data_IF_695344993799
#
_entry.id   IF_695344993799
#
_cell.length_a   1.000
_cell.length_b   1.000
_cell.length_c   1.000
_cell.angle_alpha   90.00
_cell.angle_beta   90.00
_cell.angle_gamma   90.00
#
_symmetry.space_group_name_H-M   'P 1'
#
loop_
_entity.id
_entity.type
_entity.pdbx_description
1 polymer ?
#
# COMPACT_ATOMS: atom_id res chain seq x y z
N UNK A 1 -3.02 20.53 -3.93
CA UNK A 1 -2.50 21.08 -2.55
C UNK A 1 -1.18 21.36 -1.85
N UNK A 2 -1.58 19.73 -1.00
CA UNK A 2 -0.75 19.48 -0.02
C UNK A 2 0.72 19.33 0.01
N UNK A 3 1.30 18.84 -1.65
CA UNK A 3 2.99 18.51 -1.41
C UNK A 3 3.47 20.38 -1.52
N UNK A 4 2.77 21.03 -2.39
CA UNK A 4 3.06 22.50 -2.04
C UNK A 4 2.84 23.39 -0.92
N UNK A 5 2.45 23.19 -0.21
CA UNK A 5 2.44 23.31 1.53
C UNK A 5 2.77 22.60 2.38
N UNK A 6 3.65 22.09 1.71
CA UNK A 6 4.30 20.64 2.73
C UNK A 6 4.90 21.64 4.26
N UNK A 7 5.54 22.81 3.81
CA UNK A 7 5.79 23.72 4.64
C UNK A 7 5.30 24.28 5.93
N UNK A 8 4.41 24.12 5.53
CA UNK A 8 3.15 25.04 6.24
C UNK A 8 2.10 23.85 7.31
N UNK A 9 2.65 22.55 7.15
CA UNK A 9 2.24 21.83 8.49
C UNK A 9 2.94 21.49 9.22
N UNK A 10 2.63 20.78 10.66
CA UNK A 10 3.29 20.27 11.88
C UNK A 10 3.60 18.90 11.75
N UNK A 11 4.47 18.58 10.84
CA UNK A 11 5.14 16.94 11.07
C UNK A 11 5.83 16.55 12.30
N UNK A 12 5.77 16.88 13.47
CA UNK A 12 6.15 16.37 14.90
C UNK A 12 4.68 16.50 15.28
N UNK A 13 3.55 16.51 14.99
CA UNK A 13 2.43 15.77 15.29
C UNK A 13 1.51 15.16 14.30
N UNK A 14 1.96 14.36 14.61
CA UNK A 14 1.20 13.01 13.91
C UNK A 14 -0.58 12.92 13.15
N UNK A 15 -0.99 13.25 14.63
CA UNK A 15 -2.45 13.06 15.08
C UNK A 15 -2.84 14.60 14.12
N UNK A 16 -2.45 15.81 14.41
CA UNK A 16 -2.55 16.67 13.98
C UNK A 16 -2.44 17.15 12.52
N UNK A 17 -1.74 16.29 12.25
CA UNK A 17 -1.16 16.70 10.57
C UNK A 17 -2.24 15.56 9.49
N UNK A 18 -2.36 14.58 10.15
CA UNK A 18 -3.47 13.40 9.70
C UNK A 18 -4.56 14.30 9.52
N UNK A 19 -5.13 14.66 10.23
CA UNK A 19 -6.09 15.23 10.82
C UNK A 19 -6.80 16.54 9.49
N UNK A 20 -5.29 17.40 9.35
CA UNK A 20 -5.77 18.52 8.58
C UNK A 20 -5.53 17.61 7.26
N UNK A 21 -4.40 16.88 7.05
CA UNK A 21 -4.50 16.14 5.61
C UNK A 21 -5.09 15.30 4.74
N UNK A 22 -5.69 14.33 5.95
CA UNK A 22 -5.98 13.20 5.66
C UNK A 22 -5.16 12.30 5.23
N UNK A 23 -3.43 12.63 4.90
CA UNK A 23 -2.28 11.53 4.45
C UNK A 23 -1.72 11.12 5.75
N UNK A 24 -1.16 9.95 5.57
CA UNK A 24 -0.53 9.48 6.92
C UNK A 24 0.85 10.19 7.10
N UNK A 25 1.96 10.27 8.26
CA UNK A 25 2.71 10.91 8.15
C UNK A 25 4.19 10.26 7.13
N UNK A 26 4.19 9.25 6.59
CA UNK A 26 4.95 8.91 5.47
C UNK A 26 5.27 9.68 4.45
N UNK A 27 3.92 10.01 4.15
CA UNK A 27 3.80 11.19 2.61
C UNK A 27 4.15 12.23 3.19
N UNK A 28 3.96 12.83 4.17
CA UNK A 28 4.26 14.31 4.62
C UNK A 28 5.83 14.28 4.84
N UNK A 29 6.21 13.49 5.44
CA UNK A 29 7.71 13.38 5.99
C UNK A 29 8.37 13.13 3.94
N UNK A 30 8.00 12.04 3.50
CA UNK A 30 8.35 12.02 1.83
C UNK A 30 8.24 12.97 0.91
N UNK A 31 7.37 14.17 0.99
CA UNK A 31 6.87 14.91 0.37
C UNK A 31 8.03 16.39 0.80
N UNK A 32 8.12 16.44 2.14
CA UNK A 32 9.28 17.34 2.93
C UNK A 32 10.25 16.80 2.48
N UNK A 33 10.88 16.27 2.01
CA UNK A 33 12.19 15.75 1.25
C UNK A 33 12.39 16.29 -0.02
N UNK A 34 11.24 15.86 -0.63
CA UNK A 34 10.69 16.03 -2.41
C UNK A 34 11.30 17.63 -2.07
N UNK A 35 10.62 18.52 -1.38
CA UNK A 35 10.23 19.69 -1.67
C UNK A 35 11.69 20.56 -1.70
N UNK A 36 12.55 19.29 -0.45
CA UNK A 36 13.94 20.17 -0.33
C UNK A 36 14.92 20.89 -1.75
N UNK A 37 13.95 20.17 -3.07
CA UNK A 37 14.93 20.33 -4.06
C UNK A 37 13.74 19.95 -5.52
N UNK A 38 12.51 19.99 -5.49
CA UNK A 38 11.71 19.88 -6.26
C UNK A 38 10.58 20.26 -5.57
N UNK A 39 9.30 21.42 -6.37
CA UNK A 39 8.41 21.44 -5.81
C UNK A 39 7.53 20.85 -7.35
N UNK A 40 8.11 20.17 -8.26
CA UNK A 40 6.98 19.71 -9.27
C UNK A 40 6.41 18.23 -8.86
N UNK A 41 5.05 18.16 -9.07
CA UNK A 41 4.21 17.23 -8.68
C UNK A 41 4.91 15.90 -9.47
N UNK A 42 5.11 16.02 -10.57
CA UNK A 42 5.20 15.31 -11.49
C UNK A 42 7.22 14.23 -11.18
N UNK A 43 7.82 15.16 -10.47
CA UNK A 43 9.12 15.09 -9.98
C UNK A 43 8.81 14.18 -8.26
N UNK A 44 7.74 14.44 -7.58
CA UNK A 44 7.69 13.22 -6.74
C UNK A 44 6.74 11.87 -7.19
N UNK A 45 5.64 12.10 -8.25
CA UNK A 45 5.17 10.72 -8.63
C UNK A 45 6.25 10.00 -9.01
N UNK A 46 7.38 10.73 -9.93
CA UNK A 46 8.30 9.79 -10.57
C UNK A 46 9.14 9.25 -9.53
N UNK A 47 9.70 9.73 -8.72
CA UNK A 47 10.61 9.16 -7.65
C UNK A 47 10.18 8.06 -6.80
N UNK A 48 8.13 8.64 -6.33
CA UNK A 48 7.29 7.56 -5.58
C UNK A 48 7.24 6.19 -6.65
N UNK A 49 7.17 6.21 -8.00
CA UNK A 49 7.11 5.06 -8.55
C UNK A 49 8.33 5.07 -8.93
N UNK A 50 9.66 5.07 -8.99
CA UNK A 50 10.65 4.05 -8.91
C UNK A 50 11.10 3.29 -7.81
N UNK A 51 10.70 4.00 -6.51
CA UNK A 51 10.37 3.29 -4.97
C UNK A 51 9.41 1.93 -5.27
N UNK A 52 8.65 2.00 -5.79
CA UNK A 52 7.19 1.30 -6.09
C UNK A 52 7.97 0.18 -6.81
N UNK A 53 8.15 0.45 -8.29
CA UNK A 53 8.53 -0.30 -8.90
C UNK A 53 10.17 -1.23 -8.62
N UNK A 54 10.90 -0.74 -8.07
CA UNK A 54 11.92 -1.24 -7.17
C UNK A 54 11.38 -2.22 -6.28
N UNK A 55 10.52 -1.95 -5.12
CA UNK A 55 10.04 -2.81 -4.46
C UNK A 55 9.26 -4.14 -5.17
N UNK A 56 8.25 -4.12 -6.81
CA UNK A 56 8.25 -4.70 -7.23
C UNK A 56 9.47 -6.23 -7.54
N UNK A 57 10.66 -5.01 -8.10
CA UNK A 57 11.66 -6.36 -8.76
C UNK A 57 12.11 -6.89 -8.06
N UNK A 58 12.45 -6.15 -6.62
CA UNK A 58 12.82 -7.24 -5.01
C UNK A 58 11.96 -8.26 -4.98
N UNK A 59 10.48 -7.85 -4.99
CA UNK A 59 9.60 -9.61 -4.81
C UNK A 59 9.84 -10.26 -5.67
N UNK A 60 9.80 -9.61 -6.95
CA UNK A 60 9.69 -10.64 -8.47
C UNK A 60 10.99 -11.65 -7.96
N UNK A 61 12.32 -11.13 -7.82
CA UNK A 61 13.52 -12.06 -8.00
C UNK A 61 13.36 -13.06 -6.68
N UNK A 62 13.12 -12.67 -5.53
CA UNK A 62 12.44 -13.90 -4.60
C UNK A 62 11.48 -14.29 -4.33
N UNK A 63 10.61 -14.56 -5.24
CA UNK A 63 9.38 -15.65 -5.82
C UNK A 63 9.42 -15.98 -7.03
N UNK A 64 10.82 -15.39 -7.89
CA UNK A 64 11.34 -16.16 -9.02
C UNK A 64 10.13 -15.82 -10.00
N UNK A 65 9.14 -15.06 -9.66
CA UNK A 65 8.76 -14.33 -11.39
C UNK A 65 8.63 -13.43 -12.36
N UNK A 66 8.87 -13.71 -13.45
CA UNK A 66 9.59 -12.16 -14.52
C UNK A 66 9.21 -11.01 -13.60
N UNK A 67 9.67 -10.14 -13.55
CA UNK A 67 9.35 -8.84 -13.27
C UNK A 67 8.41 -8.15 -14.43
N UNK A 68 8.67 -8.41 -15.69
CA UNK A 68 7.57 -7.88 -16.92
C UNK A 68 6.34 -8.12 -16.40
N UNK A 69 6.08 -9.55 -16.20
CA UNK A 69 4.49 -10.06 -16.06
C UNK A 69 3.31 -9.51 -14.88
N UNK A 70 4.33 -9.00 -13.80
CA UNK A 70 4.51 -8.40 -12.60
C UNK A 70 3.89 -6.58 -12.86
N UNK A 71 4.79 -5.96 -14.10
CA UNK A 71 4.69 -4.75 -14.88
C UNK A 71 3.30 -5.04 -15.33
N UNK A 72 3.21 -5.81 -16.41
CA UNK A 72 1.85 -6.00 -17.25
C UNK A 72 0.49 -5.81 -16.70
N UNK A 73 1.00 -6.26 -15.56
CA UNK A 73 -0.61 -6.74 -14.35
C UNK A 73 -1.00 -5.46 -13.81
N UNK A 74 0.69 -4.18 -13.29
CA UNK A 74 0.11 -3.34 -12.33
C UNK A 74 -0.17 -2.19 -13.29
N UNK A 75 0.86 -1.23 -14.58
CA UNK A 75 0.68 -0.45 -15.05
C UNK A 75 -0.40 -0.24 -15.80
N UNK A 76 -1.43 -1.44 -16.13
CA UNK A 76 -3.06 -1.00 -16.79
C UNK A 76 -3.82 -0.55 -15.55
N UNK A 77 -3.55 -0.90 -14.46
CA UNK A 77 -4.42 -0.78 -13.53
C UNK A 77 -4.83 1.44 -13.51
N UNK A 78 -6.39 1.14 -13.04
CA UNK A 78 -6.78 2.86 -13.04
C UNK A 78 -6.00 3.57 -12.25
N UNK A 79 -5.52 3.04 -11.24
CA UNK A 79 -4.91 3.67 -9.95
C UNK A 79 -3.55 3.78 -10.08
N UNK A 80 -2.55 3.24 -11.64
CA UNK A 80 -1.51 3.92 -11.56
C UNK A 80 -1.56 5.19 -12.70
N UNK A 81 -2.47 4.75 -13.73
CA UNK A 81 -3.09 5.66 -14.71
C UNK A 81 -3.61 7.02 -14.37
N UNK A 82 -4.23 7.26 -12.96
CA UNK A 82 -4.81 8.09 -13.00
C UNK A 82 -4.68 9.37 -11.49
N UNK A 83 -2.97 8.50 -11.47
CA UNK A 83 -2.38 9.65 -10.62
C UNK A 83 -2.78 10.09 -9.29
N UNK A 84 -3.76 8.87 -8.29
CA UNK A 84 -4.51 9.86 -7.09
C UNK A 84 -3.53 9.59 -5.94
N UNK A 85 -3.95 10.79 -5.53
CA UNK A 85 -2.62 10.39 -4.14
C UNK A 85 -2.95 9.76 -3.25
N UNK A 86 -4.13 9.22 -3.14
CA UNK A 86 -4.41 7.93 -2.17
C UNK A 86 -4.06 6.65 -2.91
N UNK A 87 -4.48 6.05 -4.22
CA UNK A 87 -4.00 5.23 -4.70
C UNK A 87 -2.59 5.18 -5.04
N UNK A 88 -2.01 6.05 -5.06
CA UNK A 88 -0.29 5.90 -5.56
C UNK A 88 -0.02 5.46 -4.03
N UNK A 89 -0.34 5.86 -2.67
CA UNK A 89 0.24 5.25 -1.40
C UNK A 89 0.00 4.50 -1.57
N UNK A 90 -1.23 3.71 -1.21
CA UNK A 90 -1.84 2.46 -1.25
C UNK A 90 -0.83 1.43 -2.21
N UNK A 91 -0.72 2.00 -3.45
CA UNK A 91 0.26 1.39 -4.41
C UNK A 91 1.78 0.96 -4.16
N UNK A 92 1.99 1.99 -3.63
CA UNK A 92 3.08 1.20 -2.40
C UNK A 92 3.44 0.49 -1.45
N UNK A 93 2.47 1.07 -0.44
CA UNK A 93 2.46 0.09 0.95
C UNK A 93 2.03 -1.05 0.84
N UNK A 94 1.35 -1.62 -0.03
CA UNK A 94 0.66 -2.95 0.09
C UNK A 94 2.19 -3.82 -0.49
N UNK A 95 2.74 -3.48 -1.82
CA UNK A 95 4.06 -4.32 -2.02
C UNK A 95 4.97 -3.72 -1.01
N UNK A 96 5.32 -2.78 -0.06
CA UNK A 96 6.45 -3.03 0.80
C UNK A 96 5.76 -4.32 1.97
N UNK A 97 4.34 -4.50 2.35
CA UNK A 97 3.90 -5.65 3.43
C UNK A 97 4.25 -6.90 2.44
N UNK A 98 4.01 -6.82 1.48
CA UNK A 98 4.36 -8.16 0.56
C UNK A 98 6.05 -8.41 0.68
N UNK A 99 6.85 -7.57 0.28
CA UNK A 99 8.49 -7.74 0.64
C UNK A 99 8.36 -8.28 2.28
N UNK A 100 8.03 -7.24 2.93
CA UNK A 100 7.78 -7.97 4.39
C UNK A 100 7.96 -9.30 4.46
N UNK A 101 6.39 -9.56 3.94
CA UNK A 101 6.61 -11.26 4.29
C UNK A 101 7.01 -11.98 3.41
N UNK A 102 7.71 -12.01 2.66
CA UNK A 102 8.43 -12.89 1.66
C UNK A 102 9.94 -13.00 2.41
N UNK A 103 10.30 -11.46 3.16
CA UNK A 103 12.09 -11.50 3.99
C UNK A 103 11.35 -12.17 4.61
N UNK A 104 10.19 -12.28 5.42
CA UNK A 104 10.07 -12.94 6.71
C UNK A 104 10.13 -14.25 6.97
N UNK A 105 9.50 -14.93 5.53
CA UNK A 105 9.57 -16.33 5.51
C UNK A 105 10.78 -16.69 5.26
N UNK A 106 11.71 -15.93 4.17
CA UNK A 106 12.77 -15.83 3.66
C UNK A 106 13.85 -16.34 5.05
N UNK A 107 13.23 -16.39 6.66
CA UNK A 107 14.19 -16.03 7.84
C UNK A 107 14.75 -14.74 7.99
N UNK A 108 14.96 -13.43 7.34
CA UNK A 108 15.24 -11.76 7.28
C UNK A 108 14.46 -11.22 8.57
N UNK A 109 14.04 -11.65 9.62
CA UNK A 109 12.88 -10.87 10.38
C UNK A 109 12.99 -9.59 10.42
N UNK A 110 14.09 -9.04 11.16
CA UNK A 110 14.19 -7.69 11.75
C UNK A 110 14.04 -6.73 10.31
N UNK A 111 14.24 -7.51 9.21
CA UNK A 111 14.31 -6.68 7.67
C UNK A 111 13.22 -6.77 7.74
N UNK A 112 12.18 -7.92 7.82
CA UNK A 112 10.96 -7.26 7.62
C UNK A 112 10.18 -6.70 8.18
N UNK A 113 10.89 -6.61 9.67
CA UNK A 113 9.70 -5.46 10.35
C UNK A 113 10.06 -4.14 9.87
N UNK A 114 11.17 -3.71 9.30
CA UNK A 114 11.47 -2.37 8.68
C UNK A 114 10.53 -1.94 7.54
N UNK A 115 9.92 -3.06 6.66
CA UNK A 115 9.14 -3.15 5.45
C UNK A 115 7.58 -3.32 6.00
N UNK A 116 7.07 -3.63 7.51
CA UNK A 116 6.16 -3.31 7.94
C UNK A 116 5.65 -1.88 8.52
N UNK A 117 6.87 -1.48 9.11
CA UNK A 117 6.87 -0.12 9.42
C UNK A 117 6.78 0.80 8.41
N UNK A 118 7.66 0.82 7.67
CA UNK A 118 7.56 1.60 6.32
C UNK A 118 5.97 1.66 5.88
N UNK A 119 5.68 0.50 5.08
CA UNK A 119 4.02 0.39 4.58
C UNK A 119 3.10 0.99 5.44
N UNK A 120 3.22 0.33 6.98
CA UNK A 120 2.40 1.50 8.13
C UNK A 120 2.64 3.08 7.91
N UNK A 121 3.73 3.71 7.98
CA UNK A 121 3.75 5.05 8.01
C UNK A 121 3.66 5.84 6.66
N UNK A 122 2.84 4.99 5.32
CA UNK A 122 2.18 5.26 4.14
C UNK A 122 1.15 5.23 3.49
N UNK A 123 0.36 4.33 4.61
CA UNK A 123 -0.95 3.81 4.29
C UNK A 123 -1.62 2.67 5.08
N UNK A 124 -2.92 3.02 5.46
CA UNK A 124 -3.09 2.50 6.76
C UNK A 124 -3.82 1.27 6.33
N UNK A 125 -3.83 0.87 4.96
CA UNK A 125 -4.66 -0.67 4.18
C UNK A 125 -3.65 -1.10 4.93
N UNK A 126 -2.09 -1.10 4.72
CA UNK A 126 -0.82 -1.97 5.06
C UNK A 126 -1.36 -2.63 6.41
N UNK A 127 -2.00 -2.25 7.17
CA UNK A 127 -2.86 -2.88 8.46
C UNK A 127 -3.47 -4.11 8.42
N UNK A 128 -4.20 -4.19 7.38
CA UNK A 128 -5.33 -5.63 6.82
C UNK A 128 -4.68 -6.70 6.23
N UNK A 129 -3.28 -6.33 5.17
CA UNK A 129 -2.68 -6.97 4.96
C UNK A 129 -1.17 -7.35 5.71
N UNK A 130 -1.35 -6.90 6.86
CA UNK A 130 -0.41 -6.83 7.59
C UNK A 130 -1.00 -8.25 8.83
N UNK A 131 -2.25 -8.27 8.58
CA UNK A 131 -3.22 -8.95 9.49
C UNK A 131 -3.71 -9.89 9.00
N UNK A 132 -3.66 -10.25 7.55
CA UNK A 132 -3.59 -11.53 6.58
C UNK A 132 -2.85 -12.15 6.47
N UNK A 133 -1.47 -11.67 6.52
CA UNK A 133 -0.07 -12.20 6.68
C UNK A 133 0.59 -13.19 8.30
N UNK A 134 -0.33 -12.29 9.39
CA UNK A 134 0.31 -12.65 10.56
C UNK A 134 -1.04 -14.15 10.56
N UNK A 135 -2.35 -13.92 10.26
CA UNK A 135 -3.15 -14.61 9.93
C UNK A 135 -2.59 -16.47 9.69
N UNK A 136 -2.15 -16.25 8.33
CA UNK A 136 -1.39 -16.96 7.32
C UNK A 136 0.06 -17.66 8.46
N UNK A 137 0.10 -16.67 9.01
CA UNK A 137 1.19 -17.35 9.87
C UNK A 137 0.78 -18.82 10.87
N UNK A 138 -0.27 -18.21 11.60
CA UNK A 138 -0.84 -18.79 12.73
C UNK A 138 -1.20 -20.06 11.75
N UNK A 139 -2.12 -19.91 11.01
CA UNK A 139 -3.26 -21.33 10.73
C UNK A 139 -1.93 -21.97 9.60
N UNK A 140 -0.66 -21.34 9.13
CA UNK A 140 0.05 -22.68 8.59
C UNK A 140 1.17 -23.19 9.98
N UNK A 141 1.36 -22.56 11.36
CA UNK A 141 1.76 -23.49 12.39
C UNK A 141 0.71 -24.65 12.77
N UNK A 142 -0.51 -24.01 13.18
CA UNK A 142 -1.40 -25.07 13.21
C UNK A 142 -1.69 -26.06 12.87
N UNK A 143 -2.49 -25.54 11.33
CA UNK A 143 -3.06 -26.46 9.81
C UNK A 143 -2.18 -26.99 9.45
N UNK A 144 -1.05 -26.83 9.16
CA UNK A 144 0.30 -27.58 8.03
C UNK A 144 -0.64 -27.47 7.18
N UNK A 145 -1.10 -26.32 6.09
CA UNK A 145 -1.87 -25.84 5.21
C UNK A 145 -1.16 -26.64 4.05
N UNK A 146 -1.93 -28.21 3.91
CA UNK A 146 -1.23 -28.79 2.57
C UNK A 146 -2.17 -28.85 1.41
N UNK A 147 -2.81 -27.54 1.06
CA UNK A 147 -3.42 -27.41 0.16
C UNK A 147 -2.28 -27.42 -1.56
N UNK A 148 -3.38 -28.57 -1.81
CA UNK A 148 -3.12 -28.70 -3.67
C UNK A 148 -3.26 -27.46 -4.08
N UNK A 149 -2.28 -27.42 -5.45
CA UNK A 149 -2.84 -25.90 -6.44
C UNK A 149 -4.03 -25.55 -6.49
N UNK A 150 -5.22 -27.01 -6.57
CA UNK A 150 -5.90 -26.86 -7.09
C UNK A 150 -7.36 -26.00 -5.96
N UNK A 151 -7.37 -26.61 -4.45
CA UNK A 151 -7.90 -26.31 -3.46
C UNK A 151 -6.92 -24.70 -2.95
N UNK A 152 -6.03 -24.10 -3.85
CA UNK A 152 -5.46 -23.02 -3.19
C UNK A 152 -5.98 -21.82 -4.09
N UNK A 153 -5.92 -22.16 -5.63
CA UNK A 153 -7.03 -21.36 -6.06
C UNK A 153 -8.44 -21.29 -6.26
N UNK A 154 -9.05 -22.35 -5.56
CA UNK A 154 -10.92 -22.44 -5.32
C UNK A 154 -11.00 -21.29 -4.24
N UNK A 155 -9.66 -21.70 -3.06
CA UNK A 155 -9.92 -20.64 -1.89
C UNK A 155 -9.77 -19.20 -2.03
N UNK A 156 -8.89 -19.10 -2.82
CA UNK A 156 -8.26 -17.33 -3.55
C UNK A 156 -9.52 -16.94 -4.90
N UNK A 157 -10.17 -17.86 -5.43
CA UNK A 157 -11.91 -16.94 -5.67
C UNK A 157 -12.86 -16.79 -4.69
N UNK A 158 -12.85 -17.82 -3.65
CA UNK A 158 -13.70 -17.74 -2.81
C UNK A 158 -13.59 -16.45 -1.86
N UNK A 159 -12.65 -15.97 -1.80
CA UNK A 159 -12.18 -14.62 -0.69
C UNK A 159 -12.19 -13.98 -1.64
N UNK A 160 -12.15 -13.55 -3.04
CA UNK A 160 -12.24 -12.59 -4.09
C UNK A 160 -13.32 -12.29 -3.98
N UNK A 161 -14.53 -13.25 -4.31
CA UNK A 161 -15.81 -13.11 -4.43
C UNK A 161 -16.23 -12.47 -2.78
N UNK A 162 -16.26 -13.28 -1.88
CA UNK A 162 -16.82 -12.59 -0.45
C UNK A 162 -16.33 -11.52 -0.48
N UNK A 163 -14.66 -10.96 -0.48
CA UNK A 163 -14.21 -9.14 -0.52
C UNK A 163 -15.12 -9.02 -1.41
N UNK A 164 -15.39 -9.00 -2.50
CA UNK A 164 -16.33 -8.25 -3.70
C UNK A 164 -17.84 -7.98 -3.10
N UNK A 165 -18.32 -9.02 -2.37
CA UNK A 165 -19.53 -8.92 -1.57
C UNK A 165 -19.93 -8.39 -0.51
N UNK A 166 -18.57 -7.94 0.20
CA UNK A 166 -18.36 -7.03 1.58
C UNK A 166 -17.93 -5.28 0.83
N UNK A 167 -17.65 -5.79 0.13
CA UNK A 167 -16.51 -4.37 -0.51
C UNK A 167 -18.45 -3.72 -1.09
N UNK A 168 -19.14 -4.51 -1.83
CA UNK A 168 -19.86 -3.50 -2.45
C UNK A 168 -21.40 -3.31 -1.56
N UNK A 169 -21.42 -4.13 -0.85
CA UNK A 169 -22.81 -4.42 -0.20
C UNK A 169 -22.95 -4.12 1.71
N UNK A 170 -21.37 -3.76 1.88
CA UNK A 170 -21.05 -3.26 3.41
C UNK A 170 -20.46 -2.13 3.48
N UNK A 171 -19.40 -2.40 2.77
CA UNK A 171 -18.78 -1.03 2.96
C UNK A 171 -18.80 0.31 2.24
N UNK A 172 -19.65 -0.03 0.80
CA UNK A 172 -19.72 0.86 -0.09
C UNK A 172 -20.63 1.67 0.77
N UNK A 173 -21.45 1.92 1.72
CA UNK A 173 -22.35 2.89 2.00
C UNK A 173 -21.70 3.26 3.03
N UNK A 174 -20.48 3.04 4.18
CA UNK A 174 -19.77 3.35 5.27
C UNK A 174 -18.35 4.54 4.42
N UNK A 175 -18.06 3.95 3.09
CA UNK A 175 -17.22 4.88 2.61
C UNK A 175 -17.83 5.96 1.67
N UNK A 176 -19.11 5.90 1.57
CA UNK A 176 -19.61 7.25 0.73
C UNK A 176 -19.31 8.99 1.76
N UNK A 177 -19.46 8.31 3.42
CA UNK A 177 -19.25 9.62 4.02
C UNK A 177 -17.70 9.45 4.19
N UNK A 178 -16.59 8.36 3.89
CA UNK A 178 -15.31 9.28 4.27
C UNK A 178 -14.90 9.75 2.54
N UNK A 179 -15.80 9.24 1.57
CA UNK A 179 -15.62 10.15 0.18
C UNK A 179 -16.04 11.40 -0.01
N UNK A 180 -16.64 11.78 0.80
CA UNK A 180 -17.06 13.21 0.86
C UNK A 180 -15.64 14.07 1.77
N UNK A 181 -15.05 13.48 2.16
CA UNK A 181 -14.20 14.23 3.09
C UNK A 181 -12.79 14.00 2.13
N UNK A 182 -12.75 13.36 1.23
CA UNK A 182 -11.94 13.15 0.09
C UNK A 182 -11.91 14.09 -1.11
N UNK A 183 -13.63 13.96 -1.43
CA UNK A 183 -13.69 15.03 -2.47
C UNK A 183 -13.19 16.82 -2.09
N UNK A 184 -13.89 17.15 -0.88
CA UNK A 184 -13.68 17.95 -0.40
C UNK A 184 -12.42 18.77 -0.58
N UNK A 185 -10.94 17.79 -0.58
CA UNK A 185 -9.32 18.02 -0.96
C UNK A 185 -9.13 18.09 -2.60
N UNK A 186 -10.19 17.86 -3.10
CA UNK A 186 -9.70 17.55 -4.58
C UNK A 186 -9.94 19.28 -5.03
N UNK A 187 -11.41 19.63 -4.69
CA UNK A 187 -11.29 21.17 -4.88
C UNK A 187 -10.85 22.38 -4.68
N UNK A 188 -10.63 22.24 -3.43
CA UNK A 188 -9.51 23.27 -2.60
C UNK A 188 -7.81 22.82 -2.85
#
# INVERSE_FOLDING_TARGET
>A
MIFKNIGSYDLTNFSLFYNETGVEIGWGLYSKIISLFSDSPVVLFTIFSFFTFFTFYRISRLVEIKFLYVMLYYLPTGFFMMQQFMQIRQGFAIPLVIYGSVLYLSGKKYISLVFFILAILFHQSSLAFILIFISYLFFNNFLKINTSVFKFFIINILILVFGFIVARFILLDAAMDYFQRLEAYSTT
#
